data_IF_894881563402
#
_entry.id   IF_894881563402
#
_cell.length_a   1.000
_cell.length_b   1.000
_cell.length_c   1.000
_cell.angle_alpha   90.00
_cell.angle_beta   90.00
_cell.angle_gamma   90.00
#
_symmetry.space_group_name_H-M   'P 1'
#
loop_
_entity.id
_entity.type
_entity.pdbx_description
1 polymer ?
#
# COMPACT_ATOMS: atom_id res chain seq x y z
N UNK A 1 4.67 -9.20 23.22
CA UNK A 1 5.12 -9.81 21.83
C UNK A 1 6.41 -9.13 21.03
N UNK A 2 7.46 -10.24 21.30
CA UNK A 2 8.68 -9.60 19.91
C UNK A 2 8.05 -9.97 18.62
N UNK A 3 7.79 -8.39 17.68
CA UNK A 3 7.26 -8.55 16.48
C UNK A 3 8.15 -7.67 15.71
N UNK A 4 8.39 -7.78 14.55
CA UNK A 4 8.56 -7.09 13.36
C UNK A 4 7.84 -6.80 12.47
N UNK A 5 7.51 -5.81 11.87
CA UNK A 5 6.40 -4.64 10.84
C UNK A 5 7.22 -5.36 9.53
N UNK A 6 6.82 -5.79 8.63
CA UNK A 6 7.12 -5.40 6.91
C UNK A 6 6.20 -4.29 6.38
N UNK A 7 6.61 -3.64 5.51
CA UNK A 7 5.61 -2.25 5.00
C UNK A 7 6.14 -1.78 4.15
N UNK A 8 5.07 -1.37 2.90
CA UNK A 8 5.25 -1.09 1.90
C UNK A 8 6.19 0.70 2.16
N UNK A 9 6.97 1.18 1.30
CA UNK A 9 7.41 2.51 1.67
C UNK A 9 6.49 3.89 1.57
N UNK A 10 5.63 3.54 0.59
CA UNK A 10 4.01 4.08 0.34
C UNK A 10 3.82 4.64 2.11
N UNK A 11 3.83 3.61 2.52
CA UNK A 11 2.92 3.99 4.31
C UNK A 11 4.24 4.39 5.05
N UNK A 12 5.17 4.74 4.56
CA UNK A 12 6.45 4.88 5.67
C UNK A 12 6.20 5.74 7.02
N UNK A 13 5.23 7.08 6.63
CA UNK A 13 4.93 7.81 7.82
C UNK A 13 3.80 7.33 8.34
N UNK A 14 3.00 6.59 8.01
CA UNK A 14 1.55 5.94 8.70
C UNK A 14 1.86 5.06 9.66
N UNK A 15 3.09 4.52 9.52
CA UNK A 15 3.64 3.07 10.40
C UNK A 15 4.13 3.89 11.44
N UNK A 16 5.20 5.05 11.01
CA UNK A 16 5.89 6.04 11.86
C UNK A 16 4.73 6.37 12.70
N UNK A 17 3.82 6.90 12.67
CA UNK A 17 2.93 7.80 13.27
C UNK A 17 2.60 6.75 14.40
N UNK A 18 2.33 5.47 14.21
CA UNK A 18 1.66 4.32 14.71
C UNK A 18 2.11 3.68 16.02
N UNK A 19 3.47 2.89 15.59
CA UNK A 19 4.73 2.26 15.66
C UNK A 19 5.20 2.56 17.54
N UNK A 20 4.79 1.03 17.76
CA UNK A 20 5.06 0.88 19.42
C UNK A 20 6.49 1.68 19.49
N UNK A 21 6.87 2.08 20.41
CA UNK A 21 8.65 2.41 21.08
C UNK A 21 8.69 0.59 21.08
N UNK A 22 10.68 0.95 20.23
CA UNK A 22 10.93 -0.19 20.38
C UNK A 22 10.34 -1.24 19.37
N UNK A 23 9.53 -1.69 18.65
CA UNK A 23 9.00 -2.30 17.87
C UNK A 23 9.95 -2.37 16.64
N UNK A 24 10.53 -3.45 16.12
CA UNK A 24 11.49 -3.13 15.06
C UNK A 24 10.16 -3.15 13.56
N UNK A 25 10.99 -2.25 12.13
CA UNK A 25 9.99 -2.25 11.14
C UNK A 25 10.68 -2.35 10.21
N UNK A 26 10.68 -2.58 9.30
CA UNK A 26 11.70 -2.44 7.90
C UNK A 26 10.33 -2.35 6.27
N UNK A 27 10.82 -1.16 5.88
CA UNK A 27 10.72 -0.73 4.40
C UNK A 27 10.92 -1.18 3.29
N UNK A 28 9.65 -1.96 2.78
CA UNK A 28 9.79 -2.60 1.13
C UNK A 28 9.76 -1.63 -0.35
N UNK A 29 10.49 -1.66 -1.16
CA UNK A 29 10.23 -0.51 -2.23
C UNK A 29 9.06 -0.51 -2.54
N UNK A 30 7.94 0.20 -3.11
CA UNK A 30 6.92 0.32 -3.66
C UNK A 30 6.45 -1.04 -4.89
N UNK A 31 7.30 -0.78 -5.35
CA UNK A 31 7.47 -0.98 -6.98
C UNK A 31 6.53 -2.71 -7.13
N UNK A 32 7.53 -3.15 -5.78
CA UNK A 32 6.80 -4.45 -5.56
C UNK A 32 5.37 -5.14 -5.58
N UNK A 33 4.61 -4.18 -5.34
CA UNK A 33 3.17 -4.68 -5.72
C UNK A 33 2.87 -4.58 -7.11
N UNK A 34 3.61 -4.00 -8.37
CA UNK A 34 3.52 -4.30 -9.42
C UNK A 34 3.33 -5.67 -10.25
N UNK A 35 4.95 -6.22 -8.91
CA UNK A 35 5.72 -7.96 -9.43
C UNK A 35 5.33 -8.69 -8.48
N UNK A 36 3.89 -9.43 -7.98
CA UNK A 36 3.59 -10.15 -6.77
C UNK A 36 4.63 -11.25 -6.72
N UNK A 37 4.66 -11.88 -7.92
CA UNK A 37 5.89 -13.50 -6.93
C UNK A 37 7.14 -12.99 -6.96
N UNK A 38 7.80 -11.32 -7.16
CA UNK A 38 8.97 -11.00 -6.54
C UNK A 38 8.78 -10.29 -4.90
N UNK A 39 7.34 -9.48 -4.92
CA UNK A 39 6.82 -9.37 -3.43
C UNK A 39 6.72 -10.62 -2.83
N UNK A 40 6.53 -12.27 -3.22
CA UNK A 40 6.32 -12.96 -2.69
C UNK A 40 7.91 -13.48 -2.25
N UNK A 41 8.91 -13.60 -3.09
CA UNK A 41 10.25 -13.93 -2.78
C UNK A 41 10.71 -13.12 -2.03
N UNK A 42 10.48 -11.74 -1.89
CA UNK A 42 11.42 -11.02 -0.80
C UNK A 42 10.97 -10.73 0.58
N UNK A 43 9.55 -11.01 0.32
CA UNK A 43 8.77 -11.29 1.94
C UNK A 43 9.14 -12.36 2.60
N UNK A 44 9.32 -13.19 1.84
CA UNK A 44 9.42 -14.97 2.32
C UNK A 44 10.94 -15.45 2.98
N UNK A 45 12.05 -14.48 1.73
CA UNK A 45 13.29 -13.88 2.26
C UNK A 45 13.35 -13.62 3.70
N UNK A 46 12.45 -12.62 3.58
CA UNK A 46 12.28 -11.98 5.24
C UNK A 46 12.18 -12.78 6.05
N UNK A 47 10.92 -13.46 5.70
CA UNK A 47 10.29 -14.59 6.83
C UNK A 47 11.43 -15.38 7.30
N UNK A 48 12.47 -16.51 6.44
CA UNK A 48 13.09 -17.32 6.57
C UNK A 48 14.37 -16.53 7.10
N UNK A 49 14.81 -15.68 7.19
CA UNK A 49 15.90 -14.88 7.71
C UNK A 49 15.66 -14.48 9.25
N UNK A 50 14.35 -14.33 9.30
CA UNK A 50 14.06 -13.75 10.81
C UNK A 50 14.42 -15.10 11.62
N UNK A 51 15.03 -14.79 12.52
CA UNK A 51 15.27 -16.06 13.93
C UNK A 51 14.76 -14.97 15.64
N UNK A 52 14.63 -13.90 15.60
CA UNK A 52 14.16 -13.33 16.80
C UNK A 52 13.01 -13.11 17.06
N UNK A 53 11.84 -13.10 16.24
CA UNK A 53 10.65 -12.17 16.54
C UNK A 53 9.66 -13.38 16.26
N UNK A 54 8.89 -13.33 17.71
CA UNK A 54 7.38 -14.65 17.75
C UNK A 54 6.28 -14.57 16.91
N UNK A 55 6.46 -13.03 15.87
CA UNK A 55 5.53 -12.60 15.28
C UNK A 55 5.65 -11.74 14.21
N UNK A 56 5.29 -11.99 12.75
CA UNK A 56 5.81 -10.78 11.86
C UNK A 56 4.50 -10.63 11.39
N UNK A 57 4.53 -8.95 11.56
CA UNK A 57 3.58 -8.16 10.77
C UNK A 57 3.48 -7.54 9.49
N UNK A 58 2.39 -7.47 8.78
CA UNK A 58 2.71 -7.30 7.46
C UNK A 58 1.62 -5.98 7.11
N UNK A 59 2.22 -4.82 6.99
CA UNK A 59 1.48 -3.97 6.08
C UNK A 59 1.13 -3.81 4.99
N UNK A 60 1.10 -4.70 4.25
CA UNK A 60 0.38 -5.39 3.19
C UNK A 60 -1.35 -5.98 3.39
N UNK A 61 -2.00 -5.89 1.97
CA UNK A 61 -3.12 -6.38 2.07
C UNK A 61 -2.78 -7.74 0.69
N UNK A 62 -3.57 -8.26 0.10
CA UNK A 62 -3.52 -9.52 -1.02
C UNK A 62 -2.51 -8.98 -1.84
N UNK A 63 -2.32 -7.74 -2.34
CA UNK A 63 -1.32 -6.94 -3.09
C UNK A 63 -1.53 -7.98 -4.67
N UNK A 64 -2.23 -8.29 -5.30
CA UNK A 64 -2.44 -8.99 -6.26
C UNK A 64 -1.66 -10.38 -5.99
N UNK A 65 -1.75 -11.32 -4.77
CA UNK A 65 -1.91 -12.29 -4.24
C UNK A 65 -0.46 -12.84 -3.87
N UNK A 66 0.37 -11.15 -3.52
CA UNK A 66 1.77 -11.28 -3.40
C UNK A 66 2.32 -11.78 -1.96
N UNK A 67 1.02 -11.78 -0.75
CA UNK A 67 1.15 -12.64 0.26
C UNK A 67 0.34 -13.76 0.34
N UNK A 68 0.18 -14.49 -0.93
CA UNK A 68 -0.41 -16.09 -0.42
C UNK A 68 1.15 -16.77 -0.77
N UNK A 69 1.09 -18.03 -0.44
CA UNK A 69 1.98 -18.89 0.27
C UNK A 69 2.77 -18.47 0.41
N UNK A 70 2.80 -16.99 1.58
CA UNK A 70 3.66 -16.98 2.75
C UNK A 70 3.74 -17.88 4.05
N UNK A 71 4.67 -18.43 4.64
CA UNK A 71 4.28 -19.34 5.39
C UNK A 71 5.65 -19.41 6.11
N UNK A 72 5.76 -19.46 7.98
CA UNK A 72 6.65 -20.08 8.81
C UNK A 72 6.69 -21.08 9.47
N UNK A 73 7.96 -21.95 9.51
CA UNK A 73 8.11 -22.99 10.61
C UNK A 73 7.76 -22.23 12.25
N UNK A 74 8.17 -21.43 12.07
CA UNK A 74 8.52 -20.81 13.67
C UNK A 74 7.46 -19.85 13.66
N UNK A 75 7.41 -18.38 13.14
CA UNK A 75 6.78 -17.60 13.38
C UNK A 75 4.95 -17.43 13.47
N UNK A 76 4.39 -16.82 13.85
CA UNK A 76 3.27 -16.34 13.52
C UNK A 76 2.82 -15.14 12.65
N UNK A 77 2.46 -15.52 11.04
CA UNK A 77 2.08 -14.15 10.21
C UNK A 77 0.65 -13.35 10.54
N UNK A 78 1.00 -12.28 10.75
CA UNK A 78 -0.31 -11.04 10.57
C UNK A 78 -0.13 -10.48 9.35
N UNK A 79 -2.23 -10.29 8.66
CA UNK A 79 -1.62 -9.64 7.57
C UNK A 79 -3.32 -9.28 7.50
N UNK A 80 -3.68 -7.65 7.54
CA UNK A 80 -4.61 -7.34 7.19
C UNK A 80 -5.31 -8.09 6.37
N UNK A 81 -6.70 -7.90 6.25
CA UNK A 81 -7.85 -8.66 5.04
C UNK A 81 -8.10 -8.09 4.36
N UNK A 82 -7.61 -7.19 3.73
CA UNK A 82 -7.86 -6.17 2.73
C UNK A 82 -7.05 -6.71 1.27
N UNK A 83 -7.58 -6.22 0.30
CA UNK A 83 -6.90 -6.43 -1.11
C UNK A 83 -5.46 -5.25 -1.48
N UNK A 84 -5.75 -4.42 -1.11
CA UNK A 84 -4.29 -3.81 -1.28
C UNK A 84 -3.98 -2.15 0.12
N UNK A 85 -3.07 -1.68 -0.32
CA UNK A 85 -2.45 -0.47 0.53
C UNK A 85 -3.59 0.53 0.46
N UNK A 86 -4.43 0.76 -0.44
CA UNK A 86 -5.62 1.93 -0.57
C UNK A 86 -7.08 1.77 0.56
N UNK A 87 -7.30 0.03 0.63
CA UNK A 87 -7.60 -0.37 1.78
C UNK A 87 -7.35 0.23 3.24
N UNK A 88 -5.83 0.08 3.19
CA UNK A 88 -5.24 -0.07 4.74
C UNK A 88 -5.59 2.01 4.91
N UNK A 89 -4.87 2.86 3.92
CA UNK A 89 -4.95 4.01 3.89
C UNK A 89 -6.21 4.83 3.94
N UNK A 90 -7.50 3.94 4.20
CA UNK A 90 -8.80 4.26 3.49
C UNK A 90 -9.14 4.11 5.09
N UNK A 91 -8.60 3.00 5.84
CA UNK A 91 -8.66 2.40 7.02
C UNK A 91 -10.49 1.59 7.23
N UNK A 92 -10.83 1.67 5.78
CA UNK A 92 -11.83 0.58 5.91
C UNK A 92 -12.02 -0.05 3.92
N UNK A 93 -11.96 -1.86 4.48
CA UNK A 93 -12.46 -2.13 3.25
C UNK A 93 -13.54 -1.68 2.66
N UNK A 94 -14.84 -1.54 3.61
CA UNK A 94 -16.14 -1.50 2.89
C UNK A 94 -16.21 0.49 1.99
N UNK A 95 -15.45 1.24 2.59
CA UNK A 95 -14.78 2.30 1.79
C UNK A 95 -14.39 2.59 0.72
N UNK A 96 -13.48 1.56 0.75
CA UNK A 96 -12.53 1.17 -0.93
C UNK A 96 -13.49 0.36 -1.56
N UNK A 97 -14.51 -0.79 -1.03
CA UNK A 97 -15.51 -1.04 -2.27
C UNK A 97 -16.72 -0.48 -2.35
N UNK A 98 -17.03 0.67 -1.11
CA UNK A 98 -17.64 2.10 -2.12
C UNK A 98 -17.50 2.67 -3.26
N UNK A 99 -15.83 3.11 -2.60
CA UNK A 99 -14.99 4.06 -3.88
C UNK A 99 -15.02 3.31 -5.31
N UNK A 100 -14.59 2.07 -5.44
CA UNK A 100 -14.67 1.09 -6.13
C UNK A 100 -16.02 0.91 -6.89
N UNK A 101 -17.09 0.68 -6.57
CA UNK A 101 -18.44 0.71 -7.15
C UNK A 101 -19.08 2.05 -7.46
N UNK A 102 -18.31 3.00 -7.01
CA UNK A 102 -18.79 4.32 -7.78
C UNK A 102 -18.01 4.46 -8.51
N UNK A 103 -16.97 4.16 -8.58
CA UNK A 103 -16.03 4.94 -9.83
C UNK A 103 -14.71 3.76 -9.82
N UNK A 104 -14.35 2.88 -10.73
CA UNK A 104 -13.65 1.61 -11.01
C UNK A 104 -12.54 2.51 -11.30
N UNK A 105 -12.19 3.68 -12.23
CA UNK A 105 -11.42 4.49 -13.15
C UNK A 105 -10.84 5.36 -11.92
N UNK A 106 -10.73 5.22 -10.80
CA UNK A 106 -10.34 6.00 -9.69
C UNK A 106 -8.81 5.49 -9.51
N UNK A 107 -7.94 6.82 -9.92
CA UNK A 107 -6.47 6.74 -9.22
C UNK A 107 -6.55 7.38 -7.95
N UNK A 108 -5.93 6.61 -6.78
CA UNK A 108 -5.50 7.17 -5.39
C UNK A 108 -4.20 7.62 -4.98
N UNK A 109 -4.04 8.84 -4.86
CA UNK A 109 -2.79 9.03 -4.24
C UNK A 109 -3.14 8.98 -2.49
N UNK A 110 -1.77 9.28 -1.67
CA UNK A 110 -1.24 9.52 -0.10
C UNK A 110 0.16 10.49 -0.49
N UNK A 111 0.31 10.65 0.67
CA UNK A 111 1.99 11.17 0.96
C UNK A 111 3.18 10.79 0.31
N UNK A 112 2.56 9.08 0.71
CA UNK A 112 3.93 8.11 0.66
C UNK A 112 3.99 8.15 -1.49
N UNK A 113 2.75 7.84 -1.81
CA UNK A 113 2.95 7.37 -3.36
C UNK A 113 3.12 8.80 -4.18
N UNK A 114 3.08 9.84 -3.70
CA UNK A 114 3.74 11.64 -4.13
C UNK A 114 5.09 11.43 -4.02
N UNK A 115 5.56 10.51 -2.60
CA UNK A 115 6.93 11.04 -2.14
C UNK A 115 7.71 9.51 -3.15
N UNK A 116 7.22 8.15 -3.60
CA UNK A 116 7.92 7.41 -4.22
C UNK A 116 8.26 8.05 -5.60
N UNK A 117 7.16 9.18 -5.76
CA UNK A 117 7.27 9.65 -7.33
C UNK A 117 6.30 8.24 -8.69
N UNK A 118 5.11 7.87 -8.00
CA UNK A 118 4.84 6.80 -8.17
C UNK A 118 3.50 7.44 -8.97
N UNK A 119 2.94 8.70 -9.26
CA UNK A 119 1.95 8.93 -9.74
C UNK A 119 1.64 9.38 -10.86
N UNK A 120 0.90 9.71 -11.88
CA UNK A 120 1.13 9.61 -13.37
C UNK A 120 2.14 10.90 -14.03
N UNK A 121 2.26 11.97 -13.15
CA UNK A 121 2.67 13.26 -13.83
C UNK A 121 4.60 13.11 -13.63
N UNK A 122 4.92 12.35 -12.54
CA UNK A 122 5.89 11.51 -12.20
C UNK A 122 6.31 11.02 -13.36
N UNK A 123 5.76 9.73 -13.42
CA UNK A 123 6.01 9.15 -14.46
C UNK A 123 6.19 9.71 -15.54
N UNK A 124 5.24 10.16 -16.05
CA UNK A 124 5.50 11.12 -17.51
C UNK A 124 7.08 12.09 -17.35
N UNK A 125 7.06 12.87 -16.57
CA UNK A 125 8.22 13.34 -16.38
C UNK A 125 9.64 12.08 -16.94
N UNK A 126 9.62 10.92 -16.27
CA UNK A 126 10.45 9.93 -16.66
C UNK A 126 10.79 9.56 -17.63
N UNK A 127 9.38 9.64 -17.89
CA UNK A 127 9.23 8.78 -19.55
C UNK A 127 9.74 9.81 -20.64
N UNK A 128 9.44 11.04 -20.12
CA UNK A 128 10.14 12.12 -20.94
C UNK A 128 11.94 11.88 -21.22
N UNK A 129 12.32 11.61 -20.60
CA UNK A 129 14.07 11.41 -20.28
C UNK A 129 14.66 10.45 -20.77
N UNK A 130 13.66 9.10 -20.58
CA UNK A 130 13.55 8.09 -21.14
C UNK A 130 13.74 7.86 -22.34
N UNK A 131 12.37 8.05 -23.16
CA UNK A 131 11.77 7.85 -24.60
C UNK A 131 11.65 8.92 -25.16
N UNK A 132 11.71 10.37 -24.75
CA UNK A 132 11.79 12.02 -25.70
C UNK A 132 9.95 11.91 -25.04
N UNK A 133 9.47 13.12 -25.17
CA UNK A 133 7.92 13.85 -25.11
C UNK A 133 7.14 12.94 -25.71
N UNK A 134 7.51 12.45 -26.87
CA UNK A 134 5.77 11.89 -27.97
C UNK A 134 5.82 10.85 -27.03
N UNK A 135 6.75 9.74 -27.15
CA UNK A 135 6.54 8.37 -26.83
C UNK A 135 6.30 8.31 -25.13
N UNK A 136 6.71 8.75 -24.50
CA UNK A 136 6.14 9.62 -22.70
C UNK A 136 4.68 9.96 -22.50
N UNK A 137 4.38 11.21 -23.73
CA UNK A 137 2.77 11.16 -23.98
C UNK A 137 2.07 10.12 -24.34
N UNK A 138 2.37 9.32 -25.49
CA UNK A 138 1.67 8.12 -25.56
C UNK A 138 1.97 7.18 -24.77
N UNK A 139 2.28 6.50 -23.98
CA UNK A 139 2.30 5.81 -22.88
C UNK A 139 1.57 6.27 -21.99
N UNK A 140 1.84 7.46 -21.33
CA UNK A 140 0.46 7.90 -20.37
C UNK A 140 -0.84 8.03 -20.94
N UNK A 141 -1.41 8.36 -21.82
CA UNK A 141 -2.44 8.47 -22.24
C UNK A 141 -2.64 7.13 -22.45
N UNK A 142 -1.91 5.92 -22.80
CA UNK A 142 -2.21 4.56 -22.59
C UNK A 142 -2.34 3.86 -21.63
N UNK A 143 -1.91 4.42 -20.84
CA UNK A 143 -1.59 3.84 -19.57
C UNK A 143 -3.24 4.36 -18.49
N UNK A 144 -3.42 5.54 -18.19
CA UNK A 144 -3.95 6.40 -17.96
C UNK A 144 -5.86 7.11 -18.57
N UNK A 145 -5.85 6.63 -19.57
CA UNK A 145 -7.06 7.08 -20.39
C UNK A 145 -8.69 6.84 -19.75
N UNK A 146 -8.46 5.86 -19.06
CA UNK A 146 -9.51 5.46 -18.28
C UNK A 146 -10.25 5.86 -17.30
N UNK A 147 -8.85 6.43 -16.79
CA UNK A 147 -8.67 6.95 -15.01
C UNK A 147 -9.78 8.65 -15.19
N UNK A 148 -10.84 8.77 -14.88
CA UNK A 148 -11.49 10.17 -15.19
C UNK A 148 -11.21 10.47 -13.65
N UNK A 149 -10.77 9.99 -12.26
CA UNK A 149 -11.18 10.65 -11.05
C UNK A 149 -9.75 10.10 -10.47
N UNK A 150 -9.25 11.18 -9.62
CA UNK A 150 -8.65 11.23 -8.80
C UNK A 150 -8.61 11.39 -7.33
N UNK A 151 -8.27 10.70 -6.44
CA UNK A 151 -8.95 10.65 -4.65
C UNK A 151 -7.76 10.96 -4.08
N UNK A 152 -7.33 12.26 -3.47
CA UNK A 152 -6.48 12.40 -2.39
C UNK A 152 -6.65 11.75 -1.12
N UNK A 153 -6.01 10.98 -0.44
CA UNK A 153 -6.27 10.24 0.82
C UNK A 153 -5.21 11.10 1.83
N UNK A 154 -6.29 11.88 2.66
CA UNK A 154 -5.34 12.36 3.72
C UNK A 154 -5.49 11.97 4.96
N UNK A 155 -4.35 10.93 5.48
CA UNK A 155 -4.11 10.21 6.76
C UNK A 155 -3.43 11.20 7.34
N UNK A 156 -3.76 12.40 7.55
CA UNK A 156 -3.14 13.31 8.44
C UNK A 156 -1.45 12.94 8.95
N UNK A 157 -0.66 13.37 7.32
CA UNK A 157 0.66 12.66 7.61
C UNK A 157 1.01 14.04 6.58
N UNK A 158 2.53 14.40 7.15
CA UNK A 158 2.99 15.62 5.80
C UNK A 158 1.78 17.17 5.90
N UNK A 159 2.49 17.93 5.37
CA UNK A 159 1.66 19.08 5.18
C UNK A 159 0.70 18.99 3.98
N UNK A 160 -0.50 19.49 4.57
CA UNK A 160 -1.78 19.22 3.74
C UNK A 160 -2.12 19.75 2.35
N UNK A 161 -1.39 21.45 2.66
CA UNK A 161 -1.41 22.16 1.92
C UNK A 161 -1.23 21.78 0.60
N UNK A 162 0.45 21.81 0.60
CA UNK A 162 1.31 21.40 -0.17
C UNK A 162 0.85 19.78 -0.93
N UNK A 163 0.43 18.88 -0.02
CA UNK A 163 -0.18 17.73 -1.02
C UNK A 163 -1.11 17.52 -1.52
N UNK A 164 -1.86 18.20 -1.33
CA UNK A 164 -3.19 18.78 -2.34
C UNK A 164 -2.95 19.87 -3.03
N UNK A 165 -2.38 20.66 -3.00
CA UNK A 165 -1.85 21.73 -4.55
C UNK A 165 -1.11 20.94 -5.30
N UNK A 166 -0.47 19.55 -4.59
CA UNK A 166 0.71 18.74 -5.88
C UNK A 166 -0.74 17.58 -6.18
N UNK A 167 -1.55 17.09 -5.55
CA UNK A 167 -2.40 16.21 -6.00
C UNK A 167 -3.55 17.00 -7.32
N UNK A 168 -3.95 18.40 -7.05
CA UNK A 168 -4.31 19.21 -8.25
C UNK A 168 -3.27 19.19 -9.36
N UNK A 169 -2.61 19.33 -9.20
CA UNK A 169 -1.56 19.43 -10.42
C UNK A 169 -1.54 17.95 -11.30
N UNK A 170 -1.28 16.94 -10.41
CA UNK A 170 -1.52 15.37 -11.06
C UNK A 170 -2.85 15.39 -11.89
N UNK A 171 -3.78 15.70 -11.17
CA UNK A 171 -5.31 15.50 -11.75
C UNK A 171 -5.70 16.21 -12.90
N UNK A 172 -5.01 17.46 -12.35
CA UNK A 172 -4.77 18.75 -13.58
C UNK A 172 -4.57 17.98 -15.57
N UNK A 173 -3.32 17.34 -14.92
CA UNK A 173 -2.25 17.05 -16.19
C UNK A 173 -2.80 15.37 -16.47
N UNK A 174 -3.77 14.43 -15.42
CA UNK A 174 -4.71 13.73 -16.26
C UNK A 174 -5.85 14.48 -16.57
N UNK A 175 -6.09 15.25 -16.90
CA UNK A 175 -7.83 15.83 -17.05
C UNK A 175 -8.58 15.04 -15.89
N UNK A 176 -8.33 15.09 -15.02
CA UNK A 176 -9.01 13.81 -13.69
C UNK A 176 -10.06 14.51 -13.25
N UNK A 177 -11.45 14.55 -12.63
CA UNK A 177 -12.18 15.25 -10.74
C UNK A 177 -11.19 14.96 -10.06
N UNK A 178 -10.91 16.39 -9.31
CA UNK A 178 -9.91 15.69 -8.07
C UNK A 178 -11.13 15.73 -7.02
N UNK A 179 -10.89 14.52 -5.94
CA UNK A 179 -11.68 14.53 -4.68
C UNK A 179 -10.73 14.57 -3.87
N UNK A 180 -11.43 14.78 -2.60
CA UNK A 180 -10.56 14.53 -1.27
C UNK A 180 -11.23 12.92 -0.69
N UNK A 181 -10.37 12.30 0.43
CA UNK A 181 -10.63 11.43 1.03
C UNK A 181 -10.40 11.46 2.84
N UNK A 182 -10.64 11.36 3.49
CA UNK A 182 -10.29 11.59 5.07
C UNK A 182 -10.07 9.71 5.01
N UNK A 183 -8.70 9.75 5.55
CA UNK A 183 -7.67 8.35 5.40
C UNK A 183 -7.90 7.96 6.64
N UNK A 184 -7.34 6.69 7.28
CA UNK A 184 -6.81 6.51 8.44
C UNK A 184 -5.83 5.92 8.83
N UNK A 185 -4.94 5.60 9.63
CA UNK A 185 -3.81 4.92 10.32
C UNK A 185 -4.49 3.46 11.18
N UNK A 186 -5.67 3.29 11.16
CA UNK A 186 -6.22 2.62 12.09
C UNK A 186 -5.88 1.33 11.86
N UNK A 187 -5.92 0.47 10.86
CA UNK A 187 -5.32 -0.80 10.25
C UNK A 187 -3.73 -1.31 11.09
N UNK A 188 -3.62 0.27 10.72
CA UNK A 188 -1.86 -0.01 11.24
C UNK A 188 -1.43 -0.17 12.17
N UNK A 189 -1.84 0.67 13.18
CA UNK A 189 -2.44 0.82 14.37
C UNK A 189 -2.76 -0.60 15.53
N UNK A 190 -4.08 -0.94 14.88
CA UNK A 190 -4.53 -2.20 15.02
C UNK A 190 -3.47 -3.06 14.69
N UNK A 191 -2.72 -3.41 13.74
CA UNK A 191 -1.73 -4.35 13.44
C UNK A 191 -0.51 -4.42 14.57
N UNK A 192 -0.21 -3.37 14.88
CA UNK A 192 1.04 -3.09 15.43
C UNK A 192 0.55 -2.98 16.86
N UNK A 193 -0.21 -3.08 17.03
CA UNK A 193 -1.22 -3.13 18.73
C UNK A 193 -1.74 -4.54 19.33
N UNK A 194 -2.25 -5.40 17.87
CA UNK A 194 -2.35 -6.63 18.91
C UNK A 194 -3.96 -6.50 18.66
N UNK A 195 -4.60 -6.22 18.11
CA UNK A 195 -5.74 -5.99 17.95
C UNK A 195 -6.66 -6.46 16.78
N UNK A 196 -5.91 -7.85 16.64
CA UNK A 196 -6.51 -8.93 15.06
C UNK A 196 -7.66 -9.38 15.51
N UNK A 197 -8.79 -8.94 14.98
CA UNK A 197 -10.35 -9.36 15.09
C UNK A 197 -10.15 -9.97 13.44
N UNK A 198 -11.73 -10.70 13.11
CA UNK A 198 -12.06 -10.52 11.84
C UNK A 198 -11.31 -9.52 10.48
N UNK A 199 -10.69 -8.54 10.98
CA UNK A 199 -10.53 -7.73 9.79
C UNK A 199 -8.83 -8.12 9.35
N UNK A 200 -7.93 -9.26 9.95
CA UNK A 200 -6.85 -9.69 10.06
C UNK A 200 -6.75 -11.23 9.50
N UNK A 201 -6.04 -12.01 8.89
CA UNK A 201 -5.69 -13.70 8.78
C UNK A 201 -4.71 -13.59 9.68
N UNK A 202 -4.51 -13.81 10.89
CA UNK A 202 -3.59 -14.55 11.80
C UNK A 202 -3.22 -15.87 11.15
N UNK A 203 -1.81 -16.32 10.57
CA UNK A 203 -1.27 -17.59 10.27
C UNK A 203 -0.72 -18.09 11.11
N UNK A 204 -0.68 -19.33 12.26
CA UNK A 204 -0.08 -19.45 13.20
C UNK A 204 1.31 -20.58 12.59
N UNK A 205 2.58 -20.81 13.21
CA UNK A 205 3.55 -21.46 12.67
C UNK A 205 3.17 -22.78 11.90
N UNK A 206 3.63 -22.86 10.81
CA UNK A 206 3.08 -24.14 9.95
C UNK A 206 2.20 -24.29 9.25
N UNK A 207 1.28 -23.42 9.11
CA UNK A 207 0.82 -23.24 8.55
C UNK A 207 1.21 -21.82 7.31
N UNK A 208 0.08 -21.83 6.22
CA UNK A 208 0.54 -21.62 4.99
C UNK A 208 -0.59 -19.94 4.71
N UNK A 209 -0.22 -18.99 3.98
CA UNK A 209 -1.34 -18.02 3.54
C UNK A 209 -2.01 -18.82 2.50
N UNK A 210 -3.17 -18.62 2.16
CA UNK A 210 -4.05 -19.06 1.55
C UNK A 210 -4.86 -17.84 0.74
N UNK A 211 -5.41 -18.11 -0.41
CA UNK A 211 -6.01 -17.02 -1.38
C UNK A 211 -7.32 -16.38 -0.06
N UNK A 212 -7.99 -17.78 0.06
CA UNK A 212 -9.58 -17.84 0.64
C UNK A 212 -9.38 -17.52 1.92
N UNK A 213 -8.45 -16.59 2.75
CA UNK A 213 -8.20 -16.57 3.56
C UNK A 213 -8.70 -14.94 4.00
N UNK A 214 -9.12 -14.08 2.66
CA UNK A 214 -9.19 -13.05 2.49
C UNK A 214 -10.69 -12.68 1.55
N UNK A 215 -11.27 -13.79 2.13
CA UNK A 215 -12.32 -13.34 1.63
C UNK A 215 -13.67 -14.00 2.78
#
# INVERSE_FOLDING_TARGET
MKAKVFVCSTMADEIEKVLPQGMSYELLPYALHREPKKLNSELQARIDADQEHDTLLFGYGLCSNGVVNLHSRTHTLVIPRVHDCISLLLGSRQLYQQEFDKSPGTIYLSKGWIDQGAEPLAEYQRYCDKYGEVNAKYIIDTEYHHYKRLVFIDTEVGDYGSLMDYSKQVADFMGAELEERKGSCRFLERLVTGDWDRDFVVIPPKMMVTQESFF
#
